data_IF_794580057612
#
_entry.id   IF_794580057612
#
_cell.length_a   1.000
_cell.length_b   1.000
_cell.length_c   1.000
_cell.angle_alpha   90.00
_cell.angle_beta   90.00
_cell.angle_gamma   90.00
#
_symmetry.space_group_name_H-M   'P 1'
#
loop_
_entity.id
_entity.type
_entity.pdbx_description
1 polymer ?
#
# COMPACT_ATOMS: atom_id res chain seq x y z
N UNK A 1 0.65 -21.72 9.29
CA UNK A 1 0.64 -21.49 8.12
C UNK A 1 -0.34 -21.08 7.34
N UNK A 2 -0.72 -20.97 7.17
CA UNK A 2 -1.74 -20.63 6.14
C UNK A 2 -2.12 -19.21 6.21
N UNK A 3 -1.90 -17.84 6.41
CA UNK A 3 -1.95 -16.84 6.88
C UNK A 3 -2.01 -15.89 6.06
N UNK A 4 -2.19 -16.61 5.01
CA UNK A 4 -1.71 -15.62 3.51
C UNK A 4 -3.21 -15.72 2.81
N UNK A 5 -4.17 -15.99 3.40
CA UNK A 5 -5.59 -15.98 2.98
C UNK A 5 -6.39 -14.76 3.84
N UNK A 6 -6.79 -13.85 2.85
CA UNK A 6 -7.88 -12.73 3.11
C UNK A 6 -9.12 -13.63 2.90
N UNK A 7 -10.32 -12.42 3.80
CA UNK A 7 -12.02 -13.25 3.86
C UNK A 7 -12.51 -13.06 1.69
N UNK A 8 -12.78 -14.14 1.58
CA UNK A 8 -13.64 -13.88 0.59
C UNK A 8 -14.73 -12.80 0.36
N UNK A 9 -15.27 -12.50 1.48
CA UNK A 9 -16.05 -11.20 1.33
C UNK A 9 -15.82 -9.60 1.37
N UNK A 10 -14.29 -9.98 1.63
CA UNK A 10 -13.60 -8.57 1.63
C UNK A 10 -13.48 -7.95 0.18
N UNK A 11 -14.18 -6.62 0.02
CA UNK A 11 -13.89 -5.68 -1.37
C UNK A 11 -12.44 -6.12 -1.44
N UNK A 12 -12.25 -6.04 -2.89
CA UNK A 12 -10.11 -5.80 -3.23
C UNK A 12 -9.91 -4.36 -3.06
N UNK A 13 -8.98 -3.77 -2.68
CA UNK A 13 -8.49 -2.28 -2.77
C UNK A 13 -7.26 -2.04 -3.67
N UNK A 14 -7.12 -1.83 -4.65
CA UNK A 14 -6.30 -1.14 -5.38
C UNK A 14 -5.41 0.14 -5.10
N UNK A 15 -4.26 0.26 -5.45
CA UNK A 15 -3.70 1.33 -4.98
C UNK A 15 -3.34 1.73 -6.72
N UNK A 16 -3.48 3.18 -6.31
CA UNK A 16 -3.06 3.78 -7.90
C UNK A 16 -2.32 4.69 -7.46
N UNK A 17 -0.95 5.64 -8.27
CA UNK A 17 -0.26 6.33 -7.88
C UNK A 17 0.17 7.09 -9.07
N UNK A 18 1.08 7.92 -8.76
CA UNK A 18 1.65 8.94 -9.65
C UNK A 18 0.70 10.45 -9.89
N UNK A 19 1.35 11.14 -10.78
CA UNK A 19 0.66 12.43 -10.58
C UNK A 19 -1.14 12.41 -11.36
N UNK A 20 -1.35 11.26 -12.08
CA UNK A 20 -2.60 11.10 -12.66
C UNK A 20 -3.40 10.04 -12.32
N UNK A 21 -2.85 9.45 -11.09
CA UNK A 21 -3.15 8.14 -10.06
C UNK A 21 -3.43 7.21 -11.14
N UNK A 22 -2.86 7.04 -12.03
CA UNK A 22 -2.92 6.01 -13.33
C UNK A 22 -2.03 4.51 -13.72
N UNK A 23 -1.07 4.94 -12.06
CA UNK A 23 -0.06 3.85 -12.09
C UNK A 23 -0.54 2.75 -11.09
N UNK A 24 -0.41 1.53 -11.31
CA UNK A 24 -0.82 0.76 -10.61
C UNK A 24 -0.18 -0.01 -9.79
N UNK A 25 -0.57 0.54 -8.24
CA UNK A 25 0.48 -0.08 -6.99
C UNK A 25 0.24 -1.10 -6.27
N UNK A 26 -1.06 -2.32 -7.06
CA UNK A 26 -1.20 -3.63 -5.86
C UNK A 26 -2.13 -3.69 -5.44
N UNK A 27 -2.46 -4.39 -5.04
CA UNK A 27 -3.34 -4.98 -4.25
C UNK A 27 -3.11 -4.27 -2.86
N UNK A 28 -4.08 -3.62 -1.69
CA UNK A 28 -3.79 -3.46 -0.40
C UNK A 28 -3.99 -4.35 0.22
N UNK A 29 -5.30 -5.30 -0.09
CA UNK A 29 -6.10 -6.19 1.04
C UNK A 29 -5.82 -7.83 0.45
N UNK A 30 -5.10 -8.23 -1.08
CA UNK A 30 -5.12 -9.65 -0.92
C UNK A 30 -3.89 -10.39 -0.36
N UNK A 31 -4.15 -11.46 -0.70
CA UNK A 31 -3.11 -12.52 0.21
C UNK A 31 -1.82 -12.71 -0.23
N UNK A 32 -0.67 -12.65 0.17
CA UNK A 32 0.49 -12.66 0.13
C UNK A 32 1.19 -13.42 -1.00
N UNK A 33 0.43 -14.84 -1.69
CA UNK A 33 0.72 -15.03 -2.57
C UNK A 33 0.42 -14.50 -3.86
N UNK A 34 -0.87 -13.86 -4.29
CA UNK A 34 -1.22 -13.15 -5.35
C UNK A 34 0.01 -12.14 -5.67
N UNK A 35 0.05 -12.18 -7.29
CA UNK A 35 1.09 -11.42 -7.76
C UNK A 35 1.33 -10.20 -8.03
N UNK A 36 -0.15 -9.59 -7.41
CA UNK A 36 -0.14 -8.21 -7.51
C UNK A 36 -0.69 -7.39 -5.90
N UNK A 37 -0.51 -8.21 -4.80
CA UNK A 37 -0.16 -8.03 -3.70
C UNK A 37 0.92 -7.16 -3.17
N UNK A 38 0.46 -6.05 -2.48
CA UNK A 38 1.71 -5.08 -1.53
C UNK A 38 2.14 -6.28 -0.79
N UNK A 39 1.63 -7.65 -0.16
CA UNK A 39 2.31 -7.87 0.85
C UNK A 39 3.19 -9.30 -0.14
N UNK A 40 2.93 -9.48 -1.16
CA UNK A 40 4.22 -10.32 -1.65
C UNK A 40 5.25 -9.67 -1.55
N UNK A 41 6.10 -10.70 -1.20
CA UNK A 41 7.51 -9.90 -1.31
C UNK A 41 8.56 -10.21 -2.31
N UNK A 42 7.69 -11.14 -2.83
CA UNK A 42 8.81 -11.36 -4.41
C UNK A 42 8.15 -10.74 -5.49
N UNK A 43 7.14 -10.16 -5.52
CA UNK A 43 5.92 -9.73 -6.27
C UNK A 43 6.54 -8.34 -6.77
N UNK A 44 5.88 -7.69 -7.75
CA UNK A 44 6.35 -6.32 -8.36
C UNK A 44 5.75 -5.44 -7.45
N UNK A 45 4.85 -5.53 -6.63
CA UNK A 45 4.38 -4.51 -5.78
C UNK A 45 4.40 -4.55 -4.53
N UNK A 46 5.13 -5.60 -4.07
CA UNK A 46 5.68 -6.24 -2.86
C UNK A 46 7.32 -6.05 -2.62
N UNK A 47 7.76 -6.29 -3.06
CA UNK A 47 8.79 -6.27 -3.37
C UNK A 47 10.51 -5.51 -3.39
N UNK A 48 10.66 -4.95 -2.15
CA UNK A 48 11.34 -3.45 -1.88
C UNK A 48 12.71 -3.39 -2.67
N UNK A 49 12.58 -3.72 -3.95
CA UNK A 49 13.34 -3.52 -4.78
C UNK A 49 12.92 -3.06 -5.88
N UNK A 50 11.39 -3.68 -6.49
CA UNK A 50 11.12 -2.92 -7.42
C UNK A 50 10.45 -1.56 -7.46
N UNK A 51 10.53 -1.05 -8.37
CA UNK A 51 10.00 0.23 -8.86
C UNK A 51 8.74 0.70 -8.57
N UNK A 52 8.07 -0.06 -8.64
CA UNK A 52 6.45 -0.43 -8.55
C UNK A 52 6.06 -0.06 -7.05
N UNK A 53 6.95 -0.90 -6.16
CA UNK A 53 6.50 -1.16 -4.99
C UNK A 53 6.18 0.23 -3.80
N UNK A 54 5.76 0.07 -2.87
CA UNK A 54 5.23 1.37 -1.94
C UNK A 54 6.43 1.00 -0.81
N UNK A 55 6.92 -0.58 -0.63
CA UNK A 55 7.67 -0.66 -0.09
C UNK A 55 9.30 -0.28 -0.07
N UNK A 56 9.65 -0.01 -1.40
CA UNK A 56 10.75 0.19 -1.87
C UNK A 56 11.06 1.75 -1.75
N UNK A 57 12.20 2.48 -0.95
CA UNK A 57 12.71 3.29 0.12
C UNK A 57 12.93 4.40 -0.56
N UNK A 58 13.48 3.89 -1.59
CA UNK A 58 14.45 4.41 -2.94
C UNK A 58 13.65 4.38 -4.04
N UNK A 59 12.50 4.11 -4.16
CA UNK A 59 11.41 4.06 -5.35
C UNK A 59 10.72 6.02 -5.11
N UNK A 60 10.20 5.99 -6.33
CA UNK A 60 9.06 6.81 -6.46
C UNK A 60 7.87 6.93 -5.27
N UNK A 61 7.66 5.51 -5.39
CA UNK A 61 6.21 5.24 -4.71
C UNK A 61 6.70 4.42 -3.32
N UNK A 62 7.69 4.94 -2.49
CA UNK A 62 8.26 4.48 -1.26
C UNK A 62 9.24 4.78 -0.69
N UNK A 63 9.55 5.78 -1.32
CA UNK A 63 10.52 6.96 -0.81
C UNK A 63 9.76 8.02 0.52
N UNK A 64 10.17 7.91 1.53
CA UNK A 64 9.26 9.11 2.39
C UNK A 64 9.59 10.42 2.10
N UNK A 65 10.58 10.20 1.07
CA UNK A 65 10.94 12.03 0.82
C UNK A 65 10.33 12.32 -1.14
N UNK A 66 8.96 11.67 -1.51
CA UNK A 66 8.80 11.45 -2.26
C UNK A 66 6.89 12.16 -2.29
N UNK A 67 6.77 12.53 -3.36
CA UNK A 67 5.25 13.96 -3.30
C UNK A 67 4.70 12.77 -3.56
N UNK A 68 4.98 11.44 -4.26
CA UNK A 68 3.70 10.09 -4.88
C UNK A 68 3.85 9.09 -3.86
N UNK A 69 4.69 9.09 -2.71
CA UNK A 69 4.81 7.75 -1.80
C UNK A 69 3.57 8.12 -0.38
N UNK A 70 2.79 7.02 -0.10
CA UNK A 70 2.16 6.87 0.92
C UNK A 70 3.01 7.48 2.18
N UNK A 71 3.98 7.31 2.57
CA UNK A 71 5.03 7.86 3.43
C UNK A 71 5.47 8.88 3.47
N UNK A 72 5.08 10.11 2.72
CA UNK A 72 5.65 11.00 3.14
C UNK A 72 4.64 12.37 3.48
N UNK A 73 4.65 12.24 5.04
CA UNK A 73 3.80 13.43 5.47
C UNK A 73 3.26 14.60 4.79
N UNK A 74 4.37 14.94 4.11
CA UNK A 74 3.79 15.93 3.21
C UNK A 74 3.33 15.98 1.82
N UNK A 75 3.30 14.77 1.61
CA UNK A 75 3.26 14.43 0.18
C UNK A 75 1.46 15.09 -0.50
N UNK A 76 2.12 16.12 -1.76
CA UNK A 76 1.28 16.43 -2.09
C UNK A 76 0.45 15.44 -3.34
N UNK A 77 0.39 14.67 -3.69
CA UNK A 77 0.11 13.82 -4.77
C UNK A 77 -0.02 12.19 -4.25
N UNK A 78 -0.24 12.08 -2.99
CA UNK A 78 0.14 10.60 -2.99
C UNK A 78 -1.18 9.92 -3.34
N UNK A 79 -0.75 8.27 -2.89
CA UNK A 79 -1.55 7.12 -4.51
C UNK A 79 -3.06 7.41 -3.57
N UNK A 80 -3.89 6.41 -4.43
CA UNK A 80 -5.75 6.83 -4.05
C UNK A 80 -5.68 5.18 -3.40
N UNK A 81 -6.95 4.69 -2.88
CA UNK A 81 -7.22 3.57 -2.73
C UNK A 81 -8.51 3.70 -3.68
N UNK A 82 -8.91 2.45 -4.37
CA UNK A 82 -10.00 2.31 -5.21
C UNK A 82 -10.46 0.70 -5.45
N UNK A 83 -11.52 0.25 -5.29
CA UNK A 83 -12.13 -0.38 -5.76
C UNK A 83 -12.06 -1.25 -7.15
N UNK A 84 -12.24 -2.64 -7.68
CA UNK A 84 -12.58 -3.10 -8.92
C UNK A 84 -13.36 -2.32 -10.05
N UNK A 85 -14.61 -1.54 -8.94
CA UNK A 85 -15.44 -0.69 -9.76
C UNK A 85 -14.95 0.47 -9.78
N UNK A 86 -13.90 1.13 -9.56
CA UNK A 86 -13.37 2.20 -9.37
C UNK A 86 -14.01 3.57 -8.43
N UNK A 87 -14.74 2.91 -7.55
CA UNK A 87 -15.30 3.45 -6.44
C UNK A 87 -13.76 4.20 -5.25
N UNK A 88 -14.03 5.21 -5.23
CA UNK A 88 -12.82 5.99 -4.38
C UNK A 88 -13.07 5.82 -2.84
N UNK A 89 -11.91 5.42 -2.43
CA UNK A 89 -11.77 5.11 -1.07
C UNK A 89 -11.00 6.50 -0.09
N UNK A 90 -10.23 7.14 -0.70
CA UNK A 90 -9.66 8.02 0.11
C UNK A 90 -7.98 8.23 -0.73
N UNK A 91 -7.42 8.56 -0.41
CA UNK A 91 -6.00 8.55 -0.41
C UNK A 91 -5.01 7.73 0.79
N UNK A 92 -4.19 7.19 -0.01
CA UNK A 92 -3.11 6.01 0.96
C UNK A 92 -1.92 7.01 1.63
N UNK A 93 -2.12 7.58 2.70
CA UNK A 93 -0.99 8.47 2.69
C UNK A 93 -0.87 8.48 4.32
N UNK A 94 0.21 8.79 5.11
CA UNK A 94 0.93 9.70 6.70
C UNK A 94 0.32 10.23 6.16
N UNK A 95 0.03 11.73 5.51
CA UNK A 95 0.14 13.15 5.39
C UNK A 95 -1.37 13.73 6.10
N UNK A 96 -1.21 13.81 7.59
CA UNK A 96 -2.68 13.66 8.17
C UNK A 96 -3.63 14.91 7.58
N UNK A 97 -2.93 15.73 6.42
CA UNK A 97 -3.12 17.23 6.75
C UNK A 97 -4.31 17.36 5.25
N UNK A 98 -4.18 16.30 4.55
CA UNK A 98 -5.04 15.68 3.31
C UNK A 98 -6.14 15.29 3.92
N UNK A 99 -7.03 16.18 2.67
CA UNK A 99 -8.44 15.80 2.76
C UNK A 99 -8.71 14.57 2.22
N UNK A 100 -9.79 13.56 3.09
CA UNK A 100 -9.80 12.61 2.03
C UNK A 100 -8.64 11.32 2.52
N UNK A 101 -7.95 11.65 3.06
CA UNK A 101 -7.35 10.45 3.85
C UNK A 101 -8.00 9.16 3.78
N UNK A 102 -7.56 8.18 3.74
CA UNK A 102 -8.37 6.96 3.37
C UNK A 102 -7.64 6.17 5.42
N UNK A 103 -8.90 6.26 6.11
CA UNK A 103 -8.58 5.67 7.27
C UNK A 103 -9.01 4.61 7.20
N UNK A 104 -8.45 3.52 7.97
CA UNK A 104 -9.33 2.17 8.65
C UNK A 104 -7.79 1.80 9.57
N UNK A 105 -8.13 0.65 10.48
CA UNK A 105 -7.47 0.32 11.35
C UNK A 105 -6.09 -0.42 11.11
N UNK A 106 -6.02 -0.84 9.25
CA UNK A 106 -4.79 -1.78 8.91
C UNK A 106 -4.29 -0.37 8.26
N UNK A 107 -5.02 0.64 7.67
CA UNK A 107 -4.14 1.59 6.90
C UNK A 107 -3.15 2.59 8.24
N UNK A 108 -4.11 3.05 9.10
CA UNK A 108 -3.61 3.73 10.08
C UNK A 108 -2.34 3.06 11.12
N UNK A 109 -2.53 1.55 10.99
CA UNK A 109 -1.47 1.15 11.23
C UNK A 109 -0.18 1.49 10.61
N UNK A 110 -0.24 0.68 9.15
CA UNK A 110 0.37 0.54 8.15
C UNK A 110 1.30 1.80 8.16
N UNK A 111 0.78 2.98 8.08
CA UNK A 111 1.00 4.29 7.88
C UNK A 111 2.34 4.70 9.11
N UNK A 112 1.88 4.03 9.96
CA UNK A 112 2.51 4.15 11.25
C UNK A 112 3.42 3.67 11.52
N UNK A 113 3.45 2.36 11.28
CA UNK A 113 4.58 1.51 11.05
C UNK A 113 5.18 0.88 9.62
N UNK A 114 5.47 1.70 9.15
CA UNK A 114 5.89 1.24 7.34
C UNK A 114 6.98 0.75 7.48
N UNK A 115 8.13 1.59 8.84
CA UNK A 115 9.24 1.16 8.26
C UNK A 115 9.52 -0.32 9.22
N UNK A 116 9.22 -0.80 10.30
CA UNK A 116 9.36 -2.29 10.23
C UNK A 116 8.83 -3.09 9.46
N UNK A 117 7.66 -2.66 9.04
CA UNK A 117 6.93 -3.63 8.29
C UNK A 117 7.45 -4.00 6.85
N UNK A 118 8.09 -2.91 6.08
CA UNK A 118 8.90 -3.33 4.91
C UNK A 118 10.02 -4.28 5.31
N UNK A 119 10.91 -4.13 6.41
CA UNK A 119 12.04 -4.75 6.85
C UNK A 119 11.55 -6.44 6.72
N UNK A 120 10.33 -6.64 7.39
CA UNK A 120 9.91 -7.75 7.38
C UNK A 120 8.34 -8.17 7.24
N UNK A 121 7.87 -8.06 6.14
CA UNK A 121 6.86 -8.02 5.18
C UNK A 121 6.27 -9.13 5.65
N UNK A 122 6.48 -10.74 5.43
CA UNK A 122 5.74 -11.62 5.43
C UNK A 122 5.50 -12.08 6.74
N UNK A 123 6.19 -11.57 7.82
CA UNK A 123 5.67 -11.74 9.29
C UNK A 123 4.71 -10.91 9.83
N UNK A 124 4.47 -9.51 9.18
CA UNK A 124 3.93 -8.52 9.79
C UNK A 124 2.43 -8.66 8.78
N UNK A 125 2.25 -9.62 7.44
CA UNK A 125 1.01 -9.82 7.30
C UNK A 125 0.37 -11.23 7.98
N UNK A 126 1.48 -11.80 8.24
CA UNK A 126 0.67 -13.20 9.44
C UNK A 126 0.37 -12.42 10.49
N UNK A 127 0.61 -11.23 11.09
CA UNK A 127 0.17 -10.59 12.50
C UNK A 127 -0.74 -10.08 12.17
N UNK A 128 -1.43 -9.08 10.61
CA UNK A 128 -2.30 -8.15 10.17
C UNK A 128 -3.36 -8.92 9.75
N UNK A 129 -3.23 -9.71 9.23
CA UNK A 129 -4.22 -10.76 8.34
C UNK A 129 -4.33 -12.17 8.89
#
# INVERSE_FOLDING_TARGET
MLRCMVSLQAQTLLIYGGSDHDVFLGKLNADCYDSESIWNEYGTYGSKYSSKSIWNEYGTYGSEYSSYSPWNEYASTPPVVVDSRGNFYGYLTANEFISQRYSSRLVDFICRHYKQIRDDLSSWYNELF
#
